data_IF_837759679427
#
_entry.id   IF_837759679427
#
_cell.length_a   1.000
_cell.length_b   1.000
_cell.length_c   1.000
_cell.angle_alpha   90.00
_cell.angle_beta   90.00
_cell.angle_gamma   90.00
#
_symmetry.space_group_name_H-M   'P 1'
#
loop_
_entity.id
_entity.type
_entity.pdbx_description
1 polymer ?
#
# COMPACT_ATOMS: atom_id res chain seq x y z
N UNK A 1 -6.67 -10.57 3.69
CA UNK A 1 -6.32 -9.26 3.11
C UNK A 1 -5.48 -9.53 1.58
N UNK A 2 -5.23 -8.53 1.37
CA UNK A 2 -4.36 -8.97 0.55
C UNK A 2 -3.15 -7.92 0.08
N UNK A 3 -2.07 -7.82 -0.50
CA UNK A 3 -0.92 -7.31 -0.49
C UNK A 3 0.13 -7.02 -1.20
N UNK A 4 -0.62 -5.81 -2.53
CA UNK A 4 0.66 -5.82 -3.40
C UNK A 4 1.53 -5.56 -3.56
N UNK A 5 3.38 -5.64 -4.22
CA UNK A 5 4.32 -4.42 -4.27
C UNK A 5 4.01 -3.51 -4.59
N UNK A 6 4.40 -2.14 -4.80
CA UNK A 6 4.37 -0.94 -5.42
C UNK A 6 5.12 -0.68 -6.52
N UNK A 7 4.79 0.09 -7.27
CA UNK A 7 5.74 0.29 -8.30
C UNK A 7 6.14 -1.09 -8.99
N UNK A 8 5.82 -2.18 -8.87
CA UNK A 8 5.95 -3.18 -9.61
C UNK A 8 5.55 -3.26 -10.72
N UNK A 9 6.88 -3.02 -12.23
CA UNK A 9 5.98 -2.82 -13.69
C UNK A 9 6.01 -4.41 -13.96
N UNK A 10 4.63 -3.80 -15.16
CA UNK A 10 4.71 -4.80 -15.96
C UNK A 10 3.00 -4.12 -17.12
N UNK A 11 3.02 -4.90 -17.75
CA UNK A 11 1.83 -4.35 -18.53
C UNK A 11 0.22 -4.46 -18.08
N UNK A 12 -0.29 -4.16 -17.43
CA UNK A 12 -1.43 -4.20 -16.43
C UNK A 12 -2.11 -3.21 -15.74
N UNK A 13 -3.36 -3.41 -15.19
CA UNK A 13 -3.91 -2.10 -14.61
C UNK A 13 -3.10 -1.51 -13.31
N UNK A 14 -3.70 0.06 -13.37
CA UNK A 14 -3.12 0.81 -12.02
C UNK A 14 -3.63 0.06 -10.79
N UNK A 15 -2.77 0.62 -9.91
CA UNK A 15 -3.41 -0.25 -8.17
C UNK A 15 -5.18 -0.01 -8.07
N UNK A 16 -5.16 0.90 -8.53
CA UNK A 16 -7.27 1.36 -8.30
C UNK A 16 -7.83 0.14 -9.38
N UNK A 17 -7.31 0.34 -10.33
CA UNK A 17 -8.06 -0.79 -11.33
C UNK A 17 -7.81 -2.15 -10.38
N UNK A 18 -6.78 -2.52 -10.13
CA UNK A 18 -6.56 -3.50 -9.34
C UNK A 18 -7.30 -4.27 -8.00
N UNK A 19 -7.56 -3.28 -7.83
CA UNK A 19 -8.61 -3.19 -6.04
C UNK A 19 -9.56 -2.88 -6.31
N UNK A 20 -10.13 -2.51 -7.62
CA UNK A 20 -11.64 -2.55 -8.13
C UNK A 20 -12.20 -4.18 -8.72
N UNK A 21 -11.02 -4.53 -9.37
CA UNK A 21 -11.12 -5.91 -9.76
C UNK A 21 -11.51 -6.90 -9.03
N UNK A 22 -10.29 -6.99 -7.58
CA UNK A 22 -10.22 -7.57 -6.28
C UNK A 22 -11.78 -7.49 -5.81
N UNK A 23 -12.06 -6.25 -5.72
CA UNK A 23 -13.85 -6.18 -4.90
C UNK A 23 -14.76 -6.84 -5.89
N UNK A 24 -14.99 -6.83 -7.00
CA UNK A 24 -15.41 -7.29 -8.41
C UNK A 24 -15.92 -9.00 -7.96
N UNK A 25 -14.90 -9.59 -8.09
CA UNK A 25 -14.41 -11.02 -7.83
C UNK A 25 -15.04 -11.18 -6.70
N UNK A 26 -15.14 -10.48 -5.75
CA UNK A 26 -15.10 -10.87 -4.39
C UNK A 26 -16.77 -10.87 -3.94
N UNK A 27 -17.34 -9.71 -4.99
CA UNK A 27 -18.66 -10.26 -4.64
C UNK A 27 -19.42 -11.22 -5.61
N UNK A 28 -18.94 -11.32 -6.41
CA UNK A 28 -19.17 -12.06 -7.40
C UNK A 28 -19.19 -13.97 -7.16
N UNK A 29 -18.49 -13.94 -6.33
CA UNK A 29 -17.92 -15.40 -5.39
C UNK A 29 -18.78 -14.93 -4.08
N UNK A 30 -19.63 -14.27 -3.78
CA UNK A 30 -20.65 -14.00 -2.80
C UNK A 30 -20.08 -13.46 -1.15
N UNK A 31 -18.83 -13.34 -1.24
CA UNK A 31 -17.99 -12.61 -0.65
C UNK A 31 -18.14 -11.04 -0.18
N UNK A 32 -18.38 -11.12 0.71
CA UNK A 32 -18.50 -9.43 1.38
C UNK A 32 -16.90 -8.91 0.87
N UNK A 33 -16.72 -7.70 -0.14
CA UNK A 33 -15.68 -7.31 -1.36
C UNK A 33 -14.80 -6.40 0.61
N UNK A 34 -15.29 -5.86 1.54
CA UNK A 34 -15.25 -5.26 2.67
C UNK A 34 -14.37 -5.84 3.55
N UNK A 35 -14.84 -7.55 3.40
CA UNK A 35 -13.74 -8.26 4.56
C UNK A 35 -12.39 -8.39 4.11
N UNK A 36 -12.20 -8.17 2.66
CA UNK A 36 -10.50 -7.99 2.29
C UNK A 36 -10.10 -6.66 2.41
N UNK A 37 -9.05 -6.85 3.99
CA UNK A 37 -8.18 -5.89 3.92
C UNK A 37 -6.97 -5.61 3.25
N UNK A 38 -6.61 -4.40 2.31
CA UNK A 38 -5.82 -4.39 1.49
C UNK A 38 -4.73 -3.44 2.17
N UNK A 39 -3.38 -4.10 2.05
CA UNK A 39 -1.85 -3.20 2.48
C UNK A 39 -1.25 -3.25 1.45
N UNK A 40 -0.04 -1.93 0.93
CA UNK A 40 0.76 -2.25 -0.26
C UNK A 40 2.00 -1.97 0.62
N UNK A 41 3.00 -3.00 -0.03
CA UNK A 41 4.59 -2.88 -0.09
C UNK A 41 5.46 -2.21 -0.71
N UNK A 42 6.22 -1.41 0.32
CA UNK A 42 7.29 -0.95 -0.40
C UNK A 42 6.77 0.39 -1.41
N UNK A 43 6.08 1.08 -0.76
CA UNK A 43 5.42 2.24 -0.86
C UNK A 43 6.46 3.42 -0.63
N UNK A 44 6.50 3.93 -0.96
CA UNK A 44 7.92 5.65 -1.54
C UNK A 44 6.93 6.59 -0.01
N UNK A 45 8.02 6.51 0.67
CA UNK A 45 7.47 7.77 1.99
C UNK A 45 6.99 9.12 1.01
N UNK A 46 6.08 9.08 0.53
CA UNK A 46 5.45 10.21 -0.09
C UNK A 46 3.48 10.54 0.27
N UNK A 47 3.59 11.57 1.07
CA UNK A 47 2.18 12.22 1.19
C UNK A 47 1.16 12.20 -0.26
N UNK A 48 1.42 12.64 -1.10
CA UNK A 48 0.49 12.38 -2.21
C UNK A 48 0.24 10.82 -2.72
N UNK A 49 1.58 10.36 -2.73
CA UNK A 49 1.35 8.71 -3.27
C UNK A 49 0.18 8.15 -1.86
N UNK A 50 0.77 8.82 -0.79
CA UNK A 50 -0.54 7.40 0.38
C UNK A 50 -1.94 8.26 0.75
N UNK A 51 -1.99 9.41 0.36
CA UNK A 51 -3.43 9.85 0.01
C UNK A 51 -4.07 9.04 -1.40
N UNK A 52 -3.53 8.88 -2.67
CA UNK A 52 -4.34 8.42 -3.38
C UNK A 52 -4.42 6.73 -3.19
N UNK A 53 -3.17 6.44 -2.41
CA UNK A 53 -3.59 4.52 -2.30
C UNK A 53 -5.19 4.55 -0.90
N UNK A 54 -4.88 5.57 -0.15
CA UNK A 54 -6.08 5.70 0.94
C UNK A 54 -7.29 5.66 0.10
N UNK A 55 -7.41 6.71 -0.95
CA UNK A 55 -8.65 7.24 -1.71
C UNK A 55 -9.00 6.19 -2.48
N UNK A 56 -8.03 5.09 -3.24
CA UNK A 56 -7.95 3.73 -3.47
C UNK A 56 -8.66 2.31 -2.66
N UNK A 57 -8.76 2.84 -1.68
CA UNK A 57 -9.42 1.82 -0.05
C UNK A 57 -7.87 0.78 0.36
N UNK A 58 -6.83 1.50 0.13
CA UNK A 58 -5.83 0.73 0.90
C UNK A 58 -5.43 0.87 2.21
N UNK A 59 -5.70 0.29 3.28
CA UNK A 59 -5.74 0.58 4.75
C UNK A 59 -4.12 0.41 5.76
N UNK A 60 -3.20 0.20 4.64
CA UNK A 60 -1.69 0.09 5.25
C UNK A 60 -0.48 -0.09 3.91
N UNK A 61 -0.08 1.29 4.33
CA UNK A 61 1.38 1.21 3.60
C UNK A 61 2.91 0.94 4.61
N UNK A 62 3.06 0.02 4.14
CA UNK A 62 4.56 -0.71 4.42
C UNK A 62 5.86 -0.04 3.29
N UNK A 63 6.76 0.85 4.61
CA UNK A 63 7.62 1.62 4.25
C UNK A 63 9.07 0.83 3.92
N UNK A 64 9.94 0.49 2.86
CA UNK A 64 11.51 -0.07 3.09
C UNK A 64 12.34 0.87 3.46
N UNK A 65 12.88 0.22 4.24
CA UNK A 65 14.10 0.22 5.40
C UNK A 65 15.57 -0.19 4.54
N UNK A 66 16.38 0.43 4.39
CA UNK A 66 17.71 0.30 3.75
C UNK A 66 18.42 -1.10 5.02
N UNK A 67 18.74 -2.17 4.80
CA UNK A 67 19.68 -3.06 5.30
C UNK A 67 20.80 -2.30 5.85
N UNK A 68 20.54 -1.03 7.15
CA UNK A 68 22.14 -0.30 7.18
C UNK A 68 22.19 -0.23 8.77
N UNK A 69 22.90 0.28 9.84
CA UNK A 69 23.29 0.26 11.41
C UNK A 69 21.64 1.50 11.34
N UNK A 70 22.45 1.77 12.87
CA UNK A 70 21.04 2.22 13.73
C UNK A 70 20.81 3.43 13.28
N UNK A 71 21.93 4.04 13.10
CA UNK A 71 22.34 5.59 13.12
C UNK A 71 21.82 6.06 11.39
N UNK A 72 21.80 5.15 10.82
CA UNK A 72 21.31 5.46 9.31
C UNK A 72 19.57 5.10 9.11
N UNK A 73 19.23 4.46 9.98
CA UNK A 73 17.96 3.80 10.14
C UNK A 73 17.02 4.96 11.01
N UNK A 74 17.62 5.10 12.34
CA UNK A 74 16.60 5.89 13.10
C UNK A 74 16.01 7.17 12.35
N UNK A 75 16.98 8.15 11.95
CA UNK A 75 16.42 9.15 11.19
C UNK A 75 15.49 9.10 10.22
N UNK A 76 15.65 8.06 9.33
CA UNK A 76 14.84 7.71 8.38
C UNK A 76 13.42 7.27 9.21
N UNK A 77 13.60 6.32 9.79
CA UNK A 77 12.14 6.53 10.70
C UNK A 77 11.24 7.68 11.21
N UNK A 78 11.87 8.62 12.23
CA UNK A 78 11.34 9.57 12.23
C UNK A 78 11.17 10.73 11.21
N UNK A 79 11.76 10.14 10.11
CA UNK A 79 10.89 10.99 8.79
C UNK A 79 9.93 10.13 8.65
N UNK A 80 9.80 9.01 8.52
CA UNK A 80 8.89 8.58 7.96
C UNK A 80 7.80 8.85 9.31
N UNK A 81 7.39 8.52 10.79
CA UNK A 81 6.61 8.88 11.41
C UNK A 81 6.01 10.17 11.51
N UNK A 82 6.11 11.35 10.80
CA UNK A 82 5.78 12.60 10.28
C UNK A 82 4.70 12.08 9.36
N UNK A 83 4.35 11.02 8.52
CA UNK A 83 3.48 10.56 7.51
C UNK A 83 2.43 10.44 8.38
N UNK A 84 2.76 9.77 9.68
CA UNK A 84 1.05 9.11 10.28
C UNK A 84 0.46 10.35 11.18
N UNK A 85 -0.74 10.50 11.24
CA UNK A 85 -1.20 11.42 12.42
C UNK A 85 -1.82 10.64 13.70
#
# INVERSE_FOLDING_TARGET
GWMPIYGRPGPGPSMGEKIANLKSRAKEAGRDPDSISIGVFGVPPDPDTLARLADAGVERAVFGLPSADRETVEPLLDTYAKLID
#
